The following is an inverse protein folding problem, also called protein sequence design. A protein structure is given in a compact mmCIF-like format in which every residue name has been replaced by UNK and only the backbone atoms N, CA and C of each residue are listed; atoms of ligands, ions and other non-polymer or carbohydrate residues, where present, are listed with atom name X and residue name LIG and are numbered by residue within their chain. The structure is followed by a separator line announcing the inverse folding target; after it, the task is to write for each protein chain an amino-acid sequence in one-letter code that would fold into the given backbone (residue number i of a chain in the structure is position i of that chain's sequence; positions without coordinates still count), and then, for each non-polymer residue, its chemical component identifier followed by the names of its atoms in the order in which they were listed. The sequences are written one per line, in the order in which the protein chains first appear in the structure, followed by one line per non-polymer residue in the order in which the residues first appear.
data_IF_437254686514
#
_entry.id   IF_437254686514
#
_cell.length_a   1.000
_cell.length_b   1.000
_cell.length_c   1.000
_cell.angle_alpha   90.00
_cell.angle_beta   90.00
_cell.angle_gamma   90.00
#
_symmetry.space_group_name_H-M   'P 1'
#
loop_
_entity.id
_entity.type
_entity.pdbx_description
1 polymer ?
#
# COMPACT_ATOMS: atom_id res chain seq x y z
N UNK A 1 8.30 -22.82 43.14
CA UNK A 1 9.46 -22.31 42.61
C UNK A 1 9.19 -22.09 40.78
N UNK A 2 8.97 -21.33 40.56
CA UNK A 2 8.67 -21.54 39.06
C UNK A 2 7.93 -20.24 38.08
N UNK A 3 8.36 -19.10 38.94
CA UNK A 3 7.59 -17.60 38.19
C UNK A 3 8.72 -16.82 37.96
N UNK A 4 10.19 -16.53 38.35
CA UNK A 4 11.03 -15.79 38.30
C UNK A 4 11.75 -15.64 37.27
N UNK A 5 11.27 -16.20 35.71
CA UNK A 5 12.15 -16.32 35.09
C UNK A 5 11.99 -15.17 33.56
N UNK A 6 10.25 -15.30 33.62
CA UNK A 6 10.00 -14.98 32.18
C UNK A 6 9.56 -13.36 32.14
N UNK A 7 9.31 -12.62 33.23
CA UNK A 7 9.50 -10.71 33.32
C UNK A 7 11.01 -10.95 32.19
N UNK A 8 12.15 -10.82 32.48
CA UNK A 8 13.43 -10.49 31.69
C UNK A 8 13.43 -10.93 30.32
N UNK A 9 12.80 -12.01 30.01
CA UNK A 9 12.75 -12.16 28.96
C UNK A 9 11.74 -11.37 27.44
N UNK A 10 11.01 -11.39 28.32
CA UNK A 10 9.66 -10.35 27.78
C UNK A 10 9.93 -9.28 27.39
N UNK A 11 10.97 -8.89 28.64
CA UNK A 11 11.59 -7.15 28.33
C UNK A 11 12.51 -7.29 27.77
N UNK A 12 13.65 -8.07 27.32
CA UNK A 12 14.62 -8.29 26.22
C UNK A 12 13.93 -8.28 24.89
N UNK A 13 13.08 -9.06 24.23
CA UNK A 13 12.03 -8.97 23.07
C UNK A 13 11.65 -7.31 22.81
N UNK A 14 10.50 -7.02 23.95
CA UNK A 14 10.69 -5.65 23.77
C UNK A 14 11.13 -4.54 23.86
N UNK A 15 12.36 -4.75 24.64
CA UNK A 15 13.70 -3.86 24.46
C UNK A 15 13.97 -3.93 22.66
N UNK A 16 14.85 -5.66 22.50
CA UNK A 16 15.12 -5.55 21.31
C UNK A 16 13.88 -4.88 20.12
N UNK A 17 12.57 -5.71 20.40
CA UNK A 17 11.79 -4.35 19.31
C UNK A 17 11.82 -3.33 19.32
N UNK A 18 12.11 -2.60 20.73
CA UNK A 18 12.20 -1.03 21.02
C UNK A 18 13.15 -0.53 20.23
N UNK A 19 13.91 -0.91 19.92
CA UNK A 19 15.73 -0.91 19.92
C UNK A 19 15.39 -0.88 18.29
N UNK A 20 14.78 -1.87 17.38
CA UNK A 20 14.43 -1.63 16.42
C UNK A 20 13.27 -0.92 15.75
N UNK A 21 12.66 -0.70 16.61
CA UNK A 21 11.24 0.60 16.19
C UNK A 21 12.09 1.65 16.40
N UNK A 22 13.17 2.42 16.80
CA UNK A 22 13.79 3.23 17.26
C UNK A 22 14.49 3.75 16.03
N UNK A 23 15.03 2.29 15.58
CA UNK A 23 15.80 2.37 14.10
C UNK A 23 17.92 2.31 14.51
N UNK A 24 17.95 2.19 16.06
CA UNK A 24 19.21 2.10 16.11
C UNK A 24 20.18 0.96 16.14
N UNK A 25 19.41 0.22 15.30
CA UNK A 25 20.35 -1.43 14.74
C UNK A 25 20.28 -1.41 13.77
N UNK A 26 21.83 -1.04 13.06
CA UNK A 26 22.70 -2.10 12.14
C UNK A 26 23.12 -3.47 13.01
N UNK A 27 21.86 -4.11 12.62
CA UNK A 27 21.85 -5.66 13.84
C UNK A 27 22.87 -6.51 12.49
N UNK A 28 23.95 -6.96 13.80
CA UNK A 28 24.71 -7.81 12.92
C UNK A 28 23.80 -9.04 12.83
N UNK A 29 24.50 -9.96 11.96
CA UNK A 29 24.11 -11.57 12.12
C UNK A 29 23.70 -12.07 13.66
N UNK A 30 24.72 -12.09 14.47
CA UNK A 30 24.53 -12.34 15.84
C UNK A 30 23.07 -11.96 16.67
N UNK A 31 22.99 -10.82 16.11
CA UNK A 31 21.59 -10.35 17.28
C UNK A 31 19.88 -11.40 16.44
N UNK A 32 20.52 -11.43 15.11
CA UNK A 32 19.28 -12.48 14.55
C UNK A 32 19.11 -13.78 14.91
N UNK A 33 20.22 -14.53 15.49
CA UNK A 33 20.35 -15.78 15.97
C UNK A 33 20.24 -15.87 17.44
N UNK A 34 20.42 -14.55 18.13
CA UNK A 34 20.07 -14.07 19.57
C UNK A 34 18.44 -14.33 19.98
N UNK A 35 17.82 -13.45 18.71
CA UNK A 35 16.45 -13.37 18.98
C UNK A 35 15.56 -14.79 18.74
N UNK A 36 16.04 -15.46 17.43
CA UNK A 36 15.47 -16.51 16.91
C UNK A 36 15.66 -17.69 18.54
N UNK A 37 16.89 -17.52 19.21
CA UNK A 37 17.09 -18.66 20.11
C UNK A 37 16.32 -18.05 21.38
N UNK A 38 15.53 -16.56 21.34
CA UNK A 38 14.24 -16.28 22.85
C UNK A 38 13.57 -16.53 22.12
N UNK A 39 12.86 -16.62 21.06
CA UNK A 39 11.19 -16.97 20.25
C UNK A 39 11.26 -18.11 20.38
N UNK A 40 12.80 -19.51 20.36
CA UNK A 40 11.96 -20.94 20.41
C UNK A 40 11.87 -21.40 22.17
N UNK A 41 11.71 -20.29 22.94
CA UNK A 41 10.86 -20.58 24.22
C UNK A 41 9.55 -20.97 24.32
N UNK A 42 8.88 -22.04 24.61
CA UNK A 42 7.93 -22.69 24.43
C UNK A 42 6.78 -21.30 24.38
N UNK A 43 5.87 -20.69 23.60
CA UNK A 43 4.41 -19.80 23.49
C UNK A 43 3.41 -20.36 22.49
N UNK A 44 2.56 -19.79 23.08
CA UNK A 44 1.47 -20.19 21.89
C UNK A 44 1.83 -20.14 20.10
N UNK A 45 1.39 -20.68 19.26
CA UNK A 45 1.81 -20.27 17.90
C UNK A 45 1.37 -19.26 17.30
N UNK A 46 -0.16 -18.40 18.13
CA UNK A 46 -0.12 -17.41 17.50
C UNK A 46 0.70 -16.23 18.16
N UNK A 47 0.94 -16.37 19.27
CA UNK A 47 2.06 -15.59 19.61
C UNK A 47 3.35 -14.97 19.24
N UNK A 48 4.32 -16.73 18.96
CA UNK A 48 5.24 -16.76 17.78
C UNK A 48 5.21 -16.10 16.58
N UNK A 49 3.73 -16.74 16.09
CA UNK A 49 3.69 -15.83 14.56
C UNK A 49 3.52 -14.31 14.17
N UNK A 50 2.91 -13.63 15.75
CA UNK A 50 2.60 -12.34 15.88
C UNK A 50 4.58 -11.71 15.44
N UNK A 51 5.28 -12.08 16.54
CA UNK A 51 6.61 -11.66 17.12
C UNK A 51 7.38 -11.90 15.73
N UNK A 52 7.69 -13.09 14.91
CA UNK A 52 7.70 -13.12 13.58
C UNK A 52 7.36 -12.44 12.08
N UNK A 53 6.04 -12.06 12.25
CA UNK A 53 5.29 -11.24 11.24
C UNK A 53 6.48 -9.42 11.68
N UNK A 54 5.84 -9.50 13.21
CA UNK A 54 6.71 -7.73 13.76
C UNK A 54 8.52 -7.71 13.39
N UNK A 55 8.89 -8.82 13.45
CA UNK A 55 10.22 -8.94 12.96
C UNK A 55 10.79 -9.17 11.88
N UNK A 56 9.89 -9.20 10.77
CA UNK A 56 10.03 -9.62 9.17
C UNK A 56 9.66 -8.04 8.50
N UNK A 57 8.35 -7.39 9.21
CA UNK A 57 8.07 -6.21 8.53
C UNK A 57 9.25 -5.00 9.47
N UNK A 58 9.94 -5.42 10.72
CA UNK A 58 10.55 -4.52 11.31
C UNK A 58 12.28 -4.65 10.31
N UNK A 59 12.66 -5.84 9.73
CA UNK A 59 13.56 -5.97 9.10
C UNK A 59 13.68 -5.53 7.60
N UNK A 60 12.50 -5.15 7.11
CA UNK A 60 11.84 -5.43 5.91
C UNK A 60 12.86 -3.76 5.13
N UNK A 61 13.24 -2.95 5.97
CA UNK A 61 13.77 -1.72 5.36
C UNK A 61 15.55 -1.75 5.59
N UNK A 62 15.33 -2.49 6.20
CA UNK A 62 17.36 -2.37 6.71
C UNK A 62 17.87 -3.79 6.26
N UNK A 63 17.39 -5.08 6.11
CA UNK A 63 18.07 -6.35 5.56
C UNK A 63 16.74 -7.26 5.28
N UNK A 64 16.76 -7.21 3.72
CA UNK A 64 15.97 -8.08 2.89
C UNK A 64 16.14 -9.50 3.51
N UNK A 65 17.03 -9.82 3.51
CA UNK A 65 17.09 -11.27 3.98
C UNK A 65 16.79 -12.00 5.31
N UNK A 66 17.07 -10.90 6.13
CA UNK A 66 16.68 -11.26 7.56
C UNK A 66 15.18 -11.16 7.51
N UNK A 67 14.67 -10.32 6.95
CA UNK A 67 12.89 -10.14 6.69
C UNK A 67 12.59 -11.69 6.40
N UNK A 68 12.75 -11.90 5.46
CA UNK A 68 12.58 -13.18 4.34
C UNK A 68 12.75 -14.27 5.56
N UNK A 69 13.61 -14.42 5.96
CA UNK A 69 13.77 -15.59 7.35
C UNK A 69 12.58 -15.46 8.11
N UNK A 70 12.43 -14.78 8.86
CA UNK A 70 11.06 -14.39 10.09
C UNK A 70 9.42 -14.70 9.22
N UNK A 71 9.89 -13.86 8.15
CA UNK A 71 8.29 -13.96 7.37
C UNK A 71 8.30 -15.36 6.79
N UNK A 72 8.75 -16.20 6.37
CA UNK A 72 8.92 -17.51 6.34
C UNK A 72 8.79 -18.18 7.18
N UNK A 73 9.23 -18.15 8.48
CA UNK A 73 9.14 -19.48 9.68
C UNK A 73 7.78 -18.47 10.66
N UNK A 74 7.00 -17.40 10.15
CA UNK A 74 5.56 -17.46 10.33
C UNK A 74 4.75 -18.08 9.19
N UNK A 75 5.16 -18.02 7.91
CA UNK A 75 4.71 -19.55 7.19
C UNK A 75 4.24 -20.43 7.46
N UNK A 76 5.45 -21.05 8.25
CA UNK A 76 5.59 -22.25 8.50
C UNK A 76 4.58 -22.92 9.41
N UNK A 77 4.15 -21.58 10.53
CA UNK A 77 3.60 -22.00 11.73
C UNK A 77 2.05 -22.05 11.04
N UNK A 78 1.64 -21.53 9.84
CA UNK A 78 0.56 -21.62 9.46
C UNK A 78 -0.51 -22.76 9.02
N UNK A 79 0.62 -24.17 9.27
CA UNK A 79 0.17 -25.30 9.47
C UNK A 79 -0.64 -26.00 10.62
N UNK A 80 -0.39 -25.36 11.60
CA UNK A 80 -0.68 -25.14 12.89
C UNK A 80 -2.16 -24.77 13.34
N UNK A 81 -2.86 -23.91 12.53
CA UNK A 81 -3.96 -22.89 12.78
C UNK A 81 -5.03 -23.93 12.15
N UNK A 82 -5.87 -24.39 12.78
CA UNK A 82 -6.87 -25.28 12.32
C UNK A 82 -8.07 -24.90 12.38
N UNK A 83 -8.38 -23.30 12.77
CA UNK A 83 -9.55 -22.98 12.37
C UNK A 83 -9.53 -21.97 10.83
N UNK A 84 -10.13 -22.30 10.14
CA UNK A 84 -9.79 -22.22 8.61
C UNK A 84 -9.98 -20.06 8.95
N UNK A 85 -10.93 -19.19 9.51
CA UNK A 85 -11.00 -18.03 9.44
C UNK A 85 -9.50 -17.40 9.94
N UNK A 86 -9.28 -18.13 11.26
CA UNK A 86 -8.20 -17.60 11.71
C UNK A 86 -6.67 -17.72 11.20
N UNK A 87 -6.92 -19.06 10.09
CA UNK A 87 -5.49 -19.27 9.48
C UNK A 87 -5.92 -18.00 8.08
N UNK A 88 -7.26 -17.69 7.72
CA UNK A 88 -7.09 -16.96 6.24
C UNK A 88 -6.93 -15.81 6.78
N UNK A 89 -6.91 -15.14 8.14
CA UNK A 89 -6.41 -13.96 8.75
C UNK A 89 -4.99 -13.90 8.65
N UNK A 90 -4.19 -14.94 9.22
CA UNK A 90 -2.69 -14.50 9.55
C UNK A 90 -2.02 -14.70 7.86
N UNK A 91 -3.14 -15.53 7.27
CA UNK A 91 -2.16 -15.59 5.92
C UNK A 91 -2.28 -14.08 5.07
N UNK A 92 -3.72 -13.54 5.42
CA UNK A 92 -3.38 -11.76 5.01
C UNK A 92 -2.67 -11.35 5.83
N UNK A 93 -2.04 -11.11 6.75
CA UNK A 93 -1.35 -10.65 7.61
C UNK A 93 -0.03 -11.26 6.85
N UNK A 94 0.39 -12.57 7.15
CA UNK A 94 1.81 -12.75 5.89
C UNK A 94 1.79 -12.14 4.86
N UNK A 95 0.73 -12.47 3.97
CA UNK A 95 1.29 -11.19 2.53
C UNK A 95 1.41 -9.72 2.70
N UNK A 96 0.52 -9.11 3.53
CA UNK A 96 0.67 -7.54 3.90
C UNK A 96 2.25 -7.51 4.21
N UNK A 97 2.67 -8.32 5.01
CA UNK A 97 4.33 -8.32 5.38
C UNK A 97 5.11 -8.61 4.28
N UNK A 98 4.78 -9.57 3.61
CA UNK A 98 5.93 -9.74 2.58
C UNK A 98 5.64 -8.90 1.21
N UNK A 99 4.64 -8.35 1.37
CA UNK A 99 4.32 -6.87 0.11
C UNK A 99 5.57 -5.73 1.04
N UNK A 100 5.31 -5.38 2.02
CA UNK A 100 6.08 -4.72 2.86
C UNK A 100 7.91 -4.81 2.58
N UNK A 101 8.37 -5.77 2.64
CA UNK A 101 9.18 -6.77 2.11
C UNK A 101 9.82 -6.51 0.74
N UNK A 102 8.93 -5.96 -0.41
CA UNK A 102 8.98 -5.98 -1.31
C UNK A 102 9.35 -7.44 -1.86
N UNK A 103 8.56 -8.76 -1.42
CA UNK A 103 8.43 -9.84 -1.86
C UNK A 103 7.25 -9.99 -2.79
N UNK A 104 6.69 -9.56 -3.90
CA UNK A 104 5.12 -9.55 -4.41
C UNK A 104 4.94 -10.76 -4.61
N UNK A 105 5.83 -11.60 -4.69
CA UNK A 105 5.62 -12.90 -5.39
C UNK A 105 4.72 -13.95 -4.44
N UNK A 106 5.79 -13.46 -2.92
CA UNK A 106 5.03 -14.33 -1.89
C UNK A 106 3.91 -13.55 -1.45
N UNK A 107 3.94 -12.20 -1.48
CA UNK A 107 2.71 -11.53 -0.91
C UNK A 107 0.85 -12.31 -1.92
N UNK A 108 1.61 -12.88 -3.27
CA UNK A 108 0.35 -12.79 -4.19
C UNK A 108 0.06 -14.43 -3.45
N UNK A 109 0.32 -14.75 -3.31
CA UNK A 109 0.38 -16.58 -2.82
C UNK A 109 -0.50 -16.71 -1.83
N UNK A 110 0.09 -15.58 -0.09
CA UNK A 110 -1.07 -15.60 0.83
C UNK A 110 -2.39 -14.65 0.51
N UNK A 111 -1.95 -14.15 -0.13
CA UNK A 111 -3.38 -13.01 -0.22
C UNK A 111 -4.60 -13.86 -0.90
N UNK A 112 -4.04 -14.48 -1.89
CA UNK A 112 -4.96 -15.28 -2.77
C UNK A 112 -5.64 -16.58 -2.08
N UNK A 113 -4.57 -17.30 -1.04
CA UNK A 113 -5.07 -18.15 0.06
C UNK A 113 -5.89 -17.61 1.17
N UNK A 114 -5.80 -16.44 1.74
CA UNK A 114 -6.48 -15.72 2.29
C UNK A 114 -8.12 -15.21 1.46
N UNK A 115 -8.25 -14.42 0.07
CA UNK A 115 -9.26 -14.54 -0.72
C UNK A 115 -10.41 -15.58 -0.87
N UNK A 116 -9.54 -16.96 -1.31
CA UNK A 116 -10.33 -17.85 -1.65
C UNK A 116 -11.11 -18.43 -0.24
N UNK A 117 -10.63 -17.75 0.78
CA UNK A 117 -11.28 -18.31 2.03
C UNK A 117 -12.55 -17.22 2.11
N UNK A 118 -11.92 -15.75 2.15
CA UNK A 118 -12.89 -14.72 2.36
C UNK A 118 -13.85 -13.97 1.42
N UNK A 119 -13.99 -14.68 0.22
CA UNK A 119 -14.63 -14.50 -0.68
C UNK A 119 -16.19 -15.66 -0.61
N UNK A 120 -15.40 -16.83 -0.09
CA UNK A 120 -16.75 -17.69 0.12
C UNK A 120 -17.30 -17.53 1.61
N UNK A 121 -16.78 -17.38 2.38
CA UNK A 121 -16.77 -17.37 4.01
C UNK A 121 -16.66 -16.26 4.71
N UNK A 122 -16.48 -14.90 4.10
CA UNK A 122 -15.79 -13.95 5.11
C UNK A 122 -17.01 -13.03 4.90
N UNK A 123 -16.47 -12.00 6.80
CA UNK A 123 -17.28 -10.85 6.74
C UNK A 123 -16.84 -10.13 5.35
N UNK A 124 -17.93 -9.15 4.85
CA UNK A 124 -17.55 -8.57 3.61
C UNK A 124 -16.35 -7.21 3.95
N UNK A 125 -16.28 -7.08 5.33
CA UNK A 125 -15.31 -5.83 5.38
C UNK A 125 -13.62 -6.70 5.45
N UNK A 126 -13.61 -7.90 6.07
CA UNK A 126 -12.33 -8.86 5.59
C UNK A 126 -12.14 -8.95 4.47
N UNK A 127 -13.06 -9.46 3.69
CA UNK A 127 -13.51 -9.42 1.63
C UNK A 127 -12.56 -8.23 1.11
N UNK A 128 -13.60 -7.25 1.99
CA UNK A 128 -12.98 -5.81 0.86
C UNK A 128 -11.70 -5.52 1.32
N UNK A 129 -11.17 -5.97 2.48
CA UNK A 129 -9.50 -5.41 2.74
C UNK A 129 -8.47 -6.60 1.97
N UNK A 130 -9.28 -7.79 1.65
CA UNK A 130 -8.39 -8.97 0.82
C UNK A 130 -8.38 -8.56 -0.57
N UNK A 131 -9.36 -8.01 -1.15
CA UNK A 131 -9.48 -7.50 -2.17
C UNK A 131 -8.51 -6.49 -2.49
N UNK A 132 -8.55 -5.16 -2.22
CA UNK A 132 -7.92 -4.67 -2.16
C UNK A 132 -5.94 -4.56 -1.94
N UNK A 133 -6.18 -5.57 -1.14
CA UNK A 133 -4.37 -5.62 -0.71
C UNK A 133 -3.88 -6.54 -1.96
N UNK A 134 -4.61 -7.60 -2.10
CA UNK A 134 -4.49 -8.56 -3.72
C UNK A 134 -3.94 -7.47 -4.72
N UNK A 135 -5.33 -6.61 -4.98
CA UNK A 135 -5.17 -6.05 -6.07
C UNK A 135 -3.86 -4.84 -6.17
N UNK A 136 -3.59 -4.60 -5.14
CA UNK A 136 -2.22 -3.55 -5.06
C UNK A 136 -0.93 -4.34 -4.93
N UNK A 137 -0.99 -5.78 -4.81
CA UNK A 137 0.15 -6.74 -5.06
C UNK A 137 0.34 -6.82 -6.61
N UNK A 138 -0.79 -7.43 -7.14
CA UNK A 138 -1.07 -7.19 -8.93
C UNK A 138 -0.77 -5.88 -9.13
N UNK A 139 -0.96 -4.84 -9.07
CA UNK A 139 -0.59 -3.86 -9.43
C UNK A 139 0.99 -3.56 -9.39
N UNK A 140 1.48 -4.39 -8.33
CA UNK A 140 3.06 -3.95 -8.10
C UNK A 140 3.42 -5.22 -8.63
N UNK A 141 3.11 -6.53 -9.33
CA UNK A 141 3.54 -7.28 -10.49
C UNK A 141 2.82 -6.94 -11.78
N UNK A 142 2.99 -6.02 -12.14
CA UNK A 142 2.35 -5.48 -13.15
C UNK A 142 1.54 -6.18 -14.15
N UNK A 143 0.27 -6.67 -13.37
CA UNK A 143 -0.80 -7.76 -13.92
C UNK A 143 -1.52 -6.75 -13.89
N UNK A 144 -1.90 -5.66 -14.78
CA UNK A 144 -2.96 -4.34 -14.38
C UNK A 144 -4.22 -4.50 -14.35
N UNK A 145 -4.48 -5.56 -15.14
CA UNK A 145 -5.79 -6.15 -15.93
C UNK A 145 -6.11 -6.83 -14.71
N UNK A 146 -5.37 -8.06 -14.06
CA UNK A 146 -5.92 -8.49 -12.48
C UNK A 146 -6.57 -7.50 -11.30
N UNK A 147 -5.19 -7.05 -11.28
CA UNK A 147 -5.54 -5.98 -10.30
C UNK A 147 -6.82 -5.32 -10.29
N UNK A 148 -7.30 -4.59 -11.57
CA UNK A 148 -8.88 -3.97 -11.66
C UNK A 148 -9.80 -4.76 -11.62
N UNK A 149 -9.38 -6.23 -12.15
CA UNK A 149 -10.73 -7.14 -11.38
C UNK A 149 -10.86 -7.42 -9.82
N UNK A 150 -9.71 -7.34 -9.48
CA UNK A 150 -9.78 -7.19 -7.92
C UNK A 150 -10.50 -6.15 -7.55
N UNK A 151 -9.80 -4.81 -7.72
CA UNK A 151 -10.27 -3.59 -7.52
C UNK A 151 -11.84 -3.31 -7.31
N UNK A 152 -12.66 -3.72 -8.83
CA UNK A 152 -13.94 -3.82 -9.15
C UNK A 152 -14.39 -5.17 -8.04
N UNK A 153 -14.07 -6.06 -8.08
CA UNK A 153 -14.82 -6.95 -7.35
C UNK A 153 -15.29 -6.07 -5.90
N UNK A 154 -14.30 -5.78 -5.12
CA UNK A 154 -14.22 -4.58 -3.80
C UNK A 154 -15.15 -3.65 -4.07
N UNK A 155 -15.31 -3.51 -5.24
CA UNK A 155 -16.12 -2.00 -5.06
C UNK A 155 -17.87 -2.56 -5.07
N UNK A 156 -17.96 -3.77 -5.30
CA UNK A 156 -19.08 -4.41 -5.72
C UNK A 156 -19.49 -4.85 -4.37
N UNK A 157 -18.71 -4.65 -3.60
CA UNK A 157 -19.24 -4.78 -1.98
C UNK A 157 -20.13 -3.76 -1.23
N UNK A 158 -20.43 -4.11 0.19
CA UNK A 158 -21.23 -3.13 0.99
C UNK A 158 -20.35 -2.15 1.52
N UNK A 159 -19.72 -0.83 1.14
CA UNK A 159 -18.64 0.00 1.27
C UNK A 159 -19.40 1.02 2.62
N UNK A 160 -20.74 0.99 2.96
CA UNK A 160 -20.87 1.83 4.10
C UNK A 160 -19.97 1.99 5.43
N UNK A 161 -19.38 0.77 5.50
CA UNK A 161 -18.50 -0.10 6.71
C UNK A 161 -17.51 0.75 6.50
N UNK A 162 -16.61 0.74 5.37
CA UNK A 162 -15.53 0.97 5.00
C UNK A 162 -14.61 1.91 5.16
N UNK A 163 -13.30 2.18 5.79
CA UNK A 163 -12.84 3.52 6.19
C UNK A 163 -12.75 4.47 4.92
N UNK A 164 -12.92 6.13 4.66
CA UNK A 164 -13.25 6.53 4.01
C UNK A 164 -11.56 6.74 3.87
N UNK A 165 -10.53 6.44 4.59
CA UNK A 165 -9.16 6.52 3.95
C UNK A 165 -8.80 5.00 2.39
N UNK A 166 -9.02 4.20 3.12
CA UNK A 166 -9.14 2.90 2.06
C UNK A 166 -10.02 3.10 1.25
N UNK A 167 -11.00 3.74 0.98
CA UNK A 167 -12.19 3.63 -0.36
C UNK A 167 -11.23 4.85 -0.93
N UNK A 168 -10.48 5.75 -0.88
CA UNK A 168 -9.45 6.72 -1.53
C UNK A 168 -8.50 6.01 -2.07
N UNK A 169 -7.90 5.08 -1.15
CA UNK A 169 -6.89 3.98 -1.81
C UNK A 169 -7.50 3.49 -2.97
N UNK A 170 -8.63 2.91 -2.58
CA UNK A 170 -9.53 1.25 -4.35
C UNK A 170 -9.40 2.85 -5.22
N UNK A 171 -10.31 3.34 -5.02
CA UNK A 171 -10.59 4.38 -6.07
C UNK A 171 -8.94 5.05 -7.16
N UNK A 172 -8.32 5.69 -6.07
CA UNK A 172 -6.80 6.37 -6.35
C UNK A 172 -6.00 4.82 -7.45
N UNK A 173 -6.50 3.78 -6.94
CA UNK A 173 -5.56 2.19 -7.38
C UNK A 173 -6.14 2.01 -8.61
N UNK A 174 -7.63 1.62 -8.54
CA UNK A 174 -8.21 1.56 -9.96
C UNK A 174 -7.97 2.63 -10.79
N UNK A 175 -7.95 3.78 -10.18
CA UNK A 175 -8.03 5.10 -11.62
C UNK A 175 -6.50 5.14 -12.23
N UNK A 176 -5.81 4.32 -11.00
CA UNK A 176 -3.64 4.19 -12.24
C UNK A 176 -3.93 3.02 -12.63
N UNK A 177 -4.40 1.98 -12.29
CA UNK A 177 -4.57 0.80 -13.30
C UNK A 177 -5.82 0.47 -14.41
N UNK A 178 -6.40 1.60 -14.69
CA UNK A 178 -6.95 1.92 -15.94
C UNK A 178 -6.00 2.94 -16.82
N UNK A 179 -5.65 4.07 -16.02
CA UNK A 179 -4.51 4.72 -16.57
C UNK A 179 -3.14 4.04 -17.48
N UNK A 180 -2.39 3.22 -16.56
CA UNK A 180 -1.41 2.29 -16.96
C UNK A 180 -2.27 1.13 -18.24
N UNK A 181 -3.19 0.96 -18.20
CA UNK A 181 -4.06 0.06 -19.58
C UNK A 181 -4.70 1.12 -20.62
N UNK A 182 -4.30 2.37 -20.70
CA UNK A 182 -4.53 3.59 -21.67
C UNK A 182 -6.10 3.97 -21.62
N UNK A 183 -6.78 2.73 -20.75
CA UNK A 183 -8.09 3.36 -20.85
C UNK A 183 -8.94 4.60 -19.91
N UNK A 184 -8.30 5.88 -19.78
CA UNK A 184 -8.26 6.83 -19.42
C UNK A 184 -9.75 7.49 -19.12
N UNK A 185 -10.87 7.57 -19.98
CA UNK A 185 -12.25 7.47 -19.34
C UNK A 185 -12.73 6.79 -18.10
N UNK A 186 -12.13 5.77 -18.20
CA UNK A 186 -12.88 4.63 -16.69
C UNK A 186 -11.56 5.57 -15.47
N UNK A 187 -10.39 5.85 -15.93
CA UNK A 187 -9.40 5.97 -15.03
C UNK A 187 -9.98 7.34 -14.94
N UNK A 188 -10.21 8.32 -15.03
CA UNK A 188 -10.76 9.77 -14.96
C UNK A 188 -12.26 9.98 -14.33
N UNK A 189 -12.92 8.90 -14.29
CA UNK A 189 -14.42 8.26 -13.60
C UNK A 189 -13.74 8.06 -11.91
N UNK A 190 -12.67 7.04 -11.82
CA UNK A 190 -12.64 6.82 -10.41
C UNK A 190 -11.03 7.61 -9.99
N UNK A 191 -10.78 8.48 -11.04
CA UNK A 191 -9.72 9.71 -9.83
C UNK A 191 -11.09 10.87 -9.36
N UNK A 192 -12.05 11.01 -9.92
CA UNK A 192 -13.23 12.15 -9.74
C UNK A 192 -13.83 11.29 -8.29
N UNK A 193 -14.17 10.10 -8.20
CA UNK A 193 -14.73 9.54 -6.85
C UNK A 193 -13.67 9.60 -6.36
N UNK A 194 -12.70 9.51 -6.25
CA UNK A 194 -11.45 9.40 -5.29
C UNK A 194 -11.20 10.71 -4.73
N UNK A 195 -11.54 11.47 -6.12
CA UNK A 195 -11.70 12.95 -5.32
C UNK A 195 -12.44 13.52 -4.17
N UNK A 196 -13.60 13.20 -4.89
CA UNK A 196 -14.53 13.48 -3.72
C UNK A 196 -14.64 12.87 -2.55
N UNK A 197 -13.86 12.08 -2.23
CA UNK A 197 -13.63 11.34 -0.65
C UNK A 197 -12.32 12.01 -0.29
N UNK A 198 -11.32 12.22 -0.99
CA UNK A 198 -10.34 13.11 0.25
C UNK A 198 -10.44 14.32 0.11
N UNK A 199 -11.02 15.31 -0.35
CA UNK A 199 -11.71 16.45 -0.05
C UNK A 199 -12.63 16.28 1.37
N UNK A 200 -13.71 15.02 1.16
CA UNK A 200 -14.81 15.17 2.20
C UNK A 200 -13.72 14.56 3.57
N UNK A 201 -12.65 13.84 3.52
CA UNK A 201 -11.75 13.96 4.55
C UNK A 201 -10.48 15.33 4.99
N UNK A 202 -10.87 15.95 4.18
CA UNK A 202 -9.53 16.99 4.36
C UNK A 202 -8.21 16.87 3.95
N UNK A 203 -7.80 16.04 3.09
CA UNK A 203 -6.76 15.54 3.03
C UNK A 203 -5.87 16.49 1.62
N UNK A 204 -5.85 16.84 1.66
CA UNK A 204 -5.05 18.40 0.63
C UNK A 204 -4.19 18.00 0.12
N UNK A 205 -3.48 16.96 0.78
CA UNK A 205 -2.51 16.53 -0.11
C UNK A 205 -2.95 15.46 -1.11
N UNK A 206 -3.72 14.48 -0.88
CA UNK A 206 -4.47 13.38 -1.99
C UNK A 206 -5.38 14.09 -2.74
N UNK A 207 -6.19 15.68 -2.26
CA UNK A 207 -6.44 16.06 -3.35
C UNK A 207 -5.44 16.60 -4.63
N UNK A 208 -4.47 17.54 -4.10
CA UNK A 208 -3.55 18.08 -5.21
C UNK A 208 -3.19 16.54 -5.88
N UNK A 209 -3.01 15.56 -5.46
CA UNK A 209 -2.36 14.45 -6.28
C UNK A 209 -3.50 13.58 -6.55
N UNK A 210 -5.00 14.11 -6.77
CA UNK A 210 -6.30 13.30 -7.47
C UNK A 210 -6.38 14.40 -8.68
N UNK A 211 -6.54 15.41 -8.49
CA UNK A 211 -6.18 16.66 -9.81
C UNK A 211 -5.10 16.31 -10.97
N UNK A 212 -4.14 16.31 -9.96
CA UNK A 212 -2.75 15.89 -10.91
C UNK A 212 -3.23 14.43 -11.76
N UNK A 213 -4.01 13.46 -11.49
CA UNK A 213 -3.67 12.36 -12.10
C UNK A 213 -5.18 12.41 -13.16
N UNK A 214 -6.28 13.50 -12.79
CA UNK A 214 -7.34 14.09 -13.76
C UNK A 214 -6.28 14.68 -14.61
N UNK A 215 -5.60 15.60 -14.58
CA UNK A 215 -4.91 16.10 -15.58
C UNK A 215 -4.13 15.69 -16.51
N UNK A 216 -3.32 14.40 -16.10
CA UNK A 216 -2.89 13.01 -16.68
C UNK A 216 -3.60 12.49 -17.78
N UNK A 217 -4.67 12.09 -17.11
CA UNK A 217 -5.61 11.62 -17.77
C UNK A 217 -6.65 12.10 -19.42
N UNK A 218 -6.63 13.56 -18.80
CA UNK A 218 -7.16 14.32 -19.84
C UNK A 218 -6.31 14.77 -21.07
N UNK A 219 -5.11 15.49 -20.71
CA UNK A 219 -3.67 15.12 -21.31
C UNK A 219 -3.60 14.17 -22.11
N UNK A 220 -3.43 12.55 -22.07
CA UNK A 220 -4.00 11.91 -22.75
C UNK A 220 -4.56 11.45 -23.60
N UNK A 221 -6.03 12.13 -23.21
CA UNK A 221 -7.37 12.48 -24.13
C UNK A 221 -7.15 13.36 -25.52
N UNK A 222 -6.04 13.79 -25.26
CA UNK A 222 -5.92 15.36 -26.14
C UNK A 222 -6.60 16.45 -25.46
N UNK A 223 -7.50 16.44 -24.23
CA UNK A 223 -8.53 17.24 -23.73
C UNK A 223 -7.46 18.22 -23.03
N UNK A 224 -6.45 19.19 -24.09
CA UNK A 224 -5.50 20.03 -23.15
C UNK A 224 -6.17 21.18 -22.02
N UNK A 225 -7.47 21.91 -22.49
CA UNK A 225 -8.17 22.96 -21.76
C UNK A 225 -8.36 21.74 -19.96
N UNK A 226 -9.05 20.91 -20.07
CA UNK A 226 -9.44 20.02 -19.03
C UNK A 226 -8.43 19.74 -18.13
N UNK A 227 -7.23 19.10 -18.63
CA UNK A 227 -5.73 18.78 -18.18
C UNK A 227 -5.15 20.00 -17.54
N UNK A 228 -5.05 21.06 -18.46
CA UNK A 228 -4.72 22.52 -17.57
C UNK A 228 -5.82 23.30 -16.60
N UNK A 229 -6.70 22.84 -16.18
CA UNK A 229 -7.82 23.33 -15.11
C UNK A 229 -7.17 22.30 -14.46
N UNK A 230 -7.09 21.11 -14.04
CA UNK A 230 -6.71 19.88 -13.04
C UNK A 230 -5.55 20.49 -12.62
N UNK A 231 -4.24 20.77 -13.58
CA UNK A 231 -3.19 21.09 -13.31
C UNK A 231 -2.58 22.43 -12.24
N UNK A 232 -3.72 23.04 -12.86
CA UNK A 232 -3.82 24.58 -12.29
C UNK A 232 -4.23 24.37 -10.37
N UNK A 233 -5.09 24.03 -10.40
CA UNK A 233 -5.71 22.83 -9.27
C UNK A 233 -5.29 22.32 -8.37
N UNK A 234 -4.30 21.41 -9.09
CA UNK A 234 -2.96 20.49 -8.30
C UNK A 234 -1.97 22.02 -8.23
N UNK A 235 -1.13 22.82 -8.51
CA UNK A 235 -0.32 23.32 -8.48
C UNK A 235 -0.58 24.63 -7.34
N UNK A 236 -1.98 25.05 -7.74
CA UNK A 236 -2.29 25.64 -6.18
C UNK A 236 -2.07 25.08 -4.84
N UNK A 237 -2.69 24.16 -4.96
CA UNK A 237 -2.47 23.09 -3.81
C UNK A 237 -1.09 22.71 -3.42
N UNK A 238 -0.03 22.62 -4.17
CA UNK A 238 1.16 22.25 -3.90
C UNK A 238 1.86 23.32 -3.44
N UNK A 239 1.14 24.55 -4.07
CA UNK A 239 1.58 26.18 -3.59
C UNK A 239 1.69 26.45 -2.08
N UNK A 240 0.28 25.52 -1.72
CA UNK A 240 0.04 25.94 -0.22
C UNK A 240 0.86 25.02 0.25
N UNK A 241 0.74 23.98 0.36
CA UNK A 241 1.90 22.98 0.75
C UNK A 241 3.16 23.19 1.05
N UNK A 242 3.81 24.50 0.35
CA UNK A 242 4.75 24.38 -0.24
C UNK A 242 6.25 23.40 -0.66
N UNK A 243 5.58 22.32 -1.36
CA UNK A 243 6.06 21.31 -2.06
C UNK A 243 6.48 21.60 -3.38
N UNK A 244 7.81 22.49 -3.28
CA UNK A 244 8.87 22.57 -3.87
C UNK A 244 8.86 21.93 -5.59
N UNK A 245 9.18 20.55 -4.93
CA UNK A 245 9.20 19.76 -5.99
C UNK A 245 7.81 18.86 -7.14
N UNK A 246 6.99 18.94 -6.79
CA UNK A 246 5.84 19.11 -7.24
C UNK A 246 4.74 20.31 -8.16
N UNK A 247 5.54 21.33 -6.87
CA UNK A 247 5.69 22.34 -8.09
C UNK A 247 6.41 22.47 -9.56
N UNK A 248 7.56 22.40 -9.54
CA UNK A 248 8.04 22.11 -10.44
C UNK A 248 7.62 21.51 -11.50
N UNK A 249 6.77 19.84 -11.54
CA UNK A 249 6.63 19.03 -11.75
C UNK A 249 5.19 19.20 -12.33
N UNK A 250 4.73 20.38 -11.62
CA UNK A 250 3.10 20.84 -12.55
C UNK A 250 3.18 21.69 -13.25
N UNK A 251 4.42 22.63 -13.10
CA UNK A 251 4.46 24.00 -14.10
C UNK A 251 5.16 23.28 -15.33
N UNK A 252 5.87 22.14 -15.32
CA UNK A 252 6.36 21.73 -16.73
C UNK A 252 5.45 21.12 -17.57
N UNK A 253 4.29 20.07 -16.50
CA UNK A 253 3.37 19.28 -17.25
C UNK A 253 2.02 20.82 -17.71
N UNK A 254 2.02 21.51 -17.31
CA UNK A 254 1.38 22.60 -18.03
C UNK A 254 1.86 23.04 -19.44
N UNK A 255 3.19 23.34 -19.13
CA UNK A 255 3.79 24.24 -20.04
C UNK A 255 4.11 22.72 -21.33
N UNK A 256 4.14 21.50 -20.79
CA UNK A 256 3.31 20.31 -21.71
C UNK A 256 1.93 20.04 -22.21
N UNK A 257 1.55 20.29 -21.63
CA UNK A 257 0.19 20.64 -22.04
C UNK A 257 -0.09 21.70 -23.28
N UNK A 258 -0.10 23.23 -22.78
CA UNK A 258 0.30 24.10 -23.39
C UNK A 258 0.80 24.20 -25.13
N UNK A 259 2.03 23.21 -24.86
CA UNK A 259 2.81 22.55 -26.19
C UNK A 259 1.84 21.94 -26.74
N UNK A 260 1.04 20.97 -26.51
CA UNK A 260 0.30 20.15 -27.24
C UNK A 260 -1.27 20.81 -27.59
N UNK A 261 -1.20 21.80 -26.83
CA UNK A 261 -2.83 22.93 -27.50
C UNK A 261 -2.02 23.94 -28.41
N UNK A 262 -0.81 23.40 -29.36
CA UNK A 262 -0.14 24.71 -29.89
C UNK A 262 0.15 26.08 -29.30
N UNK A 263 -0.42 26.01 -28.60
CA UNK A 263 0.14 27.53 -27.62
C UNK A 263 1.70 27.55 -27.19
N UNK A 264 2.28 27.67 -28.17
CA UNK A 264 4.04 27.94 -27.78
C UNK A 264 4.35 28.88 -26.94
N UNK A 265 4.52 30.17 -27.14
CA UNK A 265 4.69 31.07 -26.53
C UNK A 265 4.72 30.98 -25.06
N UNK A 266 3.19 30.61 -24.67
CA UNK A 266 2.80 30.33 -23.77
C UNK A 266 3.86 29.29 -22.54
N UNK A 267 3.74 28.57 -23.47
CA UNK A 267 4.27 26.91 -22.73
C UNK A 267 6.13 27.26 -22.95
N UNK A 268 6.06 28.36 -23.31
CA UNK A 268 8.00 28.44 -23.27
C UNK A 268 8.28 29.56 -21.89
N UNK A 269 7.39 30.10 -21.51
CA UNK A 269 7.27 30.79 -20.15
C UNK A 269 7.13 29.54 -19.02
N UNK A 270 6.68 28.10 -18.84
CA UNK A 270 6.57 27.19 -18.71
C UNK A 270 7.40 26.43 -18.27
N UNK A 271 8.31 26.29 -19.66
CA UNK A 271 9.42 25.28 -19.69
C UNK A 271 10.82 25.61 -19.71
N UNK A 272 11.23 26.93 -19.22
CA UNK A 272 12.27 27.10 -19.46
C UNK A 272 12.44 28.47 -18.03
N UNK A 273 11.77 27.53 -16.92
CA UNK A 273 11.62 27.77 -15.45
C UNK A 273 12.32 26.66 -14.73
#
# INVERSE_FOLDING_TARGET
MHVMNLLPKKLFICCTLLIISLGWVKANPTSRDSLLAVLQNPQPDSALFQNYILLGEAYAKTQKDSSGIFLHKAGQLLKNFKVPRQKARFQRKLGIAYRKSQNADSAAVYLLLALDYFRKNGPEKDRFYTYLETGSVFFELEDRNKAIDLYEAALKLDLSRVDSAKLSDLYTNLGLAYQYTSRFKEAIHYHFEGLRVVIAMHDISAEASSYNNLGVCYLELGQYDDALQQYEKALNIYRQLQDTAQILRRTYAIGGALFGKKMYPEALTYLNR
#
